data_IF_388684702980
#
_entry.id   IF_388684702980
#
_cell.length_a   1.000
_cell.length_b   1.000
_cell.length_c   1.000
_cell.angle_alpha   90.00
_cell.angle_beta   90.00
_cell.angle_gamma   90.00
#
_symmetry.space_group_name_H-M   'P 1'
#
loop_
_entity.id
_entity.type
_entity.pdbx_description
1 polymer ?
#
# COMPACT_ATOMS: atom_id res chain seq x y z
N UNK A 1 -45.18 -19.50 50.33
CA UNK A 1 -44.77 -20.79 51.90
C UNK A 1 -45.19 -21.88 50.62
N UNK A 2 -44.27 -22.85 49.91
CA UNK A 2 -44.64 -24.21 50.16
C UNK A 2 -43.12 -24.57 49.22
N UNK A 3 -42.20 -25.05 50.45
CA UNK A 3 -42.05 -26.15 50.19
C UNK A 3 -41.37 -26.97 49.22
N UNK A 4 -39.92 -26.82 49.52
CA UNK A 4 -39.20 -27.61 48.53
C UNK A 4 -38.70 -28.68 48.51
N UNK A 5 -37.90 -29.64 47.95
CA UNK A 5 -37.50 -31.05 48.28
C UNK A 5 -36.36 -31.08 46.87
N UNK A 6 -35.23 -31.34 47.61
CA UNK A 6 -33.87 -31.69 47.03
C UNK A 6 -34.31 -32.16 45.77
N UNK A 7 -33.13 -31.76 44.87
CA UNK A 7 -32.17 -32.74 43.77
C UNK A 7 -31.38 -33.59 43.89
N UNK A 8 -31.68 -34.75 43.51
CA UNK A 8 -30.56 -35.51 44.00
C UNK A 8 -29.28 -35.40 42.92
N UNK A 9 -28.49 -34.97 43.04
CA UNK A 9 -27.07 -34.99 42.22
C UNK A 9 -26.31 -36.68 41.94
N UNK A 10 -26.63 -36.98 40.66
CA UNK A 10 -26.13 -37.88 39.94
C UNK A 10 -24.73 -37.14 39.44
N UNK A 11 -23.66 -37.41 39.96
CA UNK A 11 -22.76 -37.27 39.40
C UNK A 11 -22.01 -38.24 38.24
N UNK A 12 -22.49 -38.41 37.33
CA UNK A 12 -21.92 -38.72 36.04
C UNK A 12 -20.62 -38.51 35.80
N UNK A 13 -19.41 -39.52 35.96
CA UNK A 13 -18.15 -38.62 35.18
C UNK A 13 -18.14 -39.21 33.94
N UNK A 14 -18.53 -38.57 33.10
CA UNK A 14 -17.94 -38.36 31.61
C UNK A 14 -16.65 -37.78 31.48
N UNK A 15 -16.03 -39.35 31.42
CA UNK A 15 -14.61 -39.40 31.07
C UNK A 15 -14.07 -38.78 29.75
N UNK A 16 -13.49 -37.86 29.84
CA UNK A 16 -13.16 -37.04 28.34
C UNK A 16 -12.29 -37.57 27.14
N UNK A 17 -12.91 -38.37 26.57
CA UNK A 17 -12.18 -38.88 25.30
C UNK A 17 -11.79 -38.42 24.64
N UNK A 18 -10.35 -37.42 24.56
CA UNK A 18 -9.50 -36.66 23.92
C UNK A 18 -9.25 -37.35 22.31
N UNK A 19 -9.94 -37.22 21.61
CA UNK A 19 -10.01 -37.72 20.37
C UNK A 19 -8.89 -36.65 19.73
N UNK A 20 -7.83 -36.61 19.26
CA UNK A 20 -6.75 -35.85 18.64
C UNK A 20 -7.22 -36.65 17.51
N UNK A 21 -7.84 -35.65 16.13
CA UNK A 21 -7.36 -35.70 15.01
C UNK A 21 -7.38 -34.63 14.02
N UNK A 22 -6.63 -33.83 14.10
CA UNK A 22 -5.61 -33.40 13.29
C UNK A 22 -6.78 -33.37 11.82
N UNK A 23 -6.95 -31.97 11.79
CA UNK A 23 -7.21 -31.08 10.69
C UNK A 23 -6.23 -30.68 9.78
N UNK A 24 -6.50 -31.92 8.62
CA UNK A 24 -5.62 -31.90 7.48
C UNK A 24 -6.03 -30.77 6.66
N UNK A 25 -6.38 -29.55 7.02
CA UNK A 25 -6.52 -28.45 5.90
C UNK A 25 -6.43 -27.48 6.32
N UNK A 26 -5.36 -27.09 7.16
CA UNK A 26 -5.31 -25.55 7.57
C UNK A 26 -3.89 -25.32 7.66
N UNK A 27 -3.15 -25.27 6.35
CA UNK A 27 -1.36 -25.39 6.13
C UNK A 27 -1.40 -24.52 4.83
N UNK A 28 -2.06 -23.29 4.97
CA UNK A 28 -2.59 -21.96 4.29
C UNK A 28 -2.36 -21.35 5.03
N UNK A 29 -3.10 -20.88 6.71
CA UNK A 29 -3.08 -19.39 6.96
C UNK A 29 -2.52 -19.10 8.62
N UNK A 30 -0.84 -19.50 8.96
CA UNK A 30 -0.65 -18.67 8.92
C UNK A 30 0.70 -17.89 8.41
N UNK A 31 1.08 -16.75 7.58
CA UNK A 31 2.02 -16.23 7.32
C UNK A 31 2.86 -15.36 8.18
N UNK A 32 1.88 -15.56 9.44
CA UNK A 32 2.65 -15.14 10.58
C UNK A 32 4.39 -15.39 10.86
N UNK A 33 5.44 -15.70 10.01
CA UNK A 33 6.59 -16.23 10.87
C UNK A 33 6.78 -15.07 11.80
N UNK A 34 6.63 -14.35 13.20
CA UNK A 34 7.13 -13.55 13.35
C UNK A 34 8.44 -14.10 13.79
N UNK A 35 9.87 -13.81 12.35
CA UNK A 35 10.94 -13.69 12.66
C UNK A 35 11.04 -12.78 13.16
N UNK A 36 11.53 -12.63 14.61
CA UNK A 36 12.40 -11.36 15.16
C UNK A 36 13.84 -10.94 15.03
N UNK A 37 13.85 -10.58 13.80
CA UNK A 37 14.84 -10.40 13.44
C UNK A 37 15.90 -9.12 13.58
N UNK A 38 16.93 -8.89 14.46
CA UNK A 38 17.56 -8.20 14.81
C UNK A 38 17.95 -7.10 14.77
N UNK A 39 18.12 -7.02 12.65
CA UNK A 39 18.49 -5.97 11.86
C UNK A 39 17.71 -5.83 10.81
N UNK A 40 16.53 -5.72 10.98
CA UNK A 40 15.64 -4.83 10.41
C UNK A 40 15.83 -3.24 11.07
N UNK A 41 16.33 -2.30 9.86
CA UNK A 41 16.91 -1.38 10.90
C UNK A 41 15.49 -0.57 10.81
N UNK A 42 14.49 -0.53 10.43
CA UNK A 42 13.44 0.36 10.72
C UNK A 42 11.71 0.00 11.05
N UNK A 43 11.90 -1.13 11.73
CA UNK A 43 10.63 -0.98 12.95
C UNK A 43 10.31 0.20 13.36
N UNK A 44 9.09 0.87 13.00
CA UNK A 44 8.26 1.90 13.60
C UNK A 44 8.95 3.01 13.16
N UNK A 45 9.75 3.60 12.56
CA UNK A 45 9.89 4.81 12.20
C UNK A 45 9.20 5.58 10.98
N UNK A 46 8.25 6.67 11.22
CA UNK A 46 7.09 7.73 10.29
C UNK A 46 7.70 8.34 9.49
N UNK A 47 7.77 8.87 7.99
CA UNK A 47 8.12 9.88 7.36
C UNK A 47 7.34 10.33 6.67
N UNK A 48 6.79 12.03 6.89
CA UNK A 48 5.77 12.56 6.04
C UNK A 48 6.39 13.33 4.78
N UNK A 49 5.13 13.28 3.83
CA UNK A 49 5.34 14.30 2.53
C UNK A 49 4.19 15.16 2.11
N UNK A 50 4.49 16.05 2.87
CA UNK A 50 3.71 17.53 2.47
C UNK A 50 1.77 16.62 2.30
N UNK A 51 1.08 17.29 1.19
CA UNK A 51 -0.06 16.57 0.60
C UNK A 51 -0.15 14.86 0.41
N UNK A 52 1.04 14.38 0.61
CA UNK A 52 0.85 13.12 -0.21
C UNK A 52 1.31 12.12 1.23
N UNK A 53 0.83 12.68 2.53
CA UNK A 53 0.66 12.08 3.61
C UNK A 53 2.15 11.57 4.77
N UNK A 54 1.91 10.61 5.26
CA UNK A 54 3.04 9.72 6.00
C UNK A 54 3.12 8.27 5.86
N UNK A 55 4.50 7.92 5.71
CA UNK A 55 4.48 6.73 5.15
C UNK A 55 5.30 6.10 6.92
N UNK A 56 4.52 4.90 6.89
CA UNK A 56 5.31 4.09 8.48
C UNK A 56 5.73 3.13 7.37
N UNK A 57 7.00 2.71 7.64
CA UNK A 57 7.61 1.35 6.90
C UNK A 57 7.62 0.16 8.16
N UNK A 58 6.25 -0.64 7.33
CA UNK A 58 5.62 -1.76 8.55
C UNK A 58 6.58 -2.86 7.84
N UNK A 59 6.44 -4.31 8.51
CA UNK A 59 6.29 -5.54 7.85
C UNK A 59 6.16 -5.76 6.35
N UNK A 60 4.76 -4.85 6.02
CA UNK A 60 3.93 -5.04 5.13
C UNK A 60 4.85 -4.75 4.14
N UNK A 61 5.87 -3.74 4.13
CA UNK A 61 7.22 -3.02 3.15
C UNK A 61 8.55 -3.89 3.05
N UNK A 62 8.19 -5.14 3.64
CA UNK A 62 9.57 -6.03 3.40
C UNK A 62 9.17 -7.24 3.39
N UNK A 63 10.05 -8.21 2.11
CA UNK A 63 9.99 -9.35 1.93
C UNK A 63 11.40 -10.22 1.84
N UNK A 64 11.99 -10.82 2.60
CA UNK A 64 13.18 -11.36 2.99
C UNK A 64 13.56 -11.87 1.67
N UNK A 65 13.29 -12.32 0.86
CA UNK A 65 13.37 -12.77 -1.06
C UNK A 65 13.04 -11.87 -1.93
N UNK A 66 12.13 -11.19 -2.18
CA UNK A 66 11.74 -9.90 -3.16
C UNK A 66 12.09 -8.74 -2.76
N UNK A 67 12.43 -8.34 -1.65
CA UNK A 67 12.12 -6.98 -0.98
C UNK A 67 12.96 -7.02 0.29
N UNK A 68 14.74 -7.05 -0.07
CA UNK A 68 15.21 -7.11 1.64
C UNK A 68 15.21 -6.03 2.08
N UNK A 69 15.34 -4.89 1.39
CA UNK A 69 15.85 -3.54 1.78
C UNK A 69 14.09 -2.63 1.80
N UNK A 70 13.94 -2.56 3.35
CA UNK A 70 12.63 -1.84 3.66
C UNK A 70 13.36 -0.13 3.83
N UNK A 71 13.45 0.68 3.25
CA UNK A 71 13.94 2.34 2.31
C UNK A 71 12.96 3.51 2.22
N UNK A 72 12.92 4.42 2.88
CA UNK A 72 12.15 4.90 2.37
C UNK A 72 12.12 5.51 1.10
N UNK A 73 10.81 6.01 0.48
CA UNK A 73 11.31 6.96 -0.92
C UNK A 73 12.12 8.27 -0.54
N UNK A 74 12.67 8.71 -1.46
CA UNK A 74 13.09 10.04 -1.34
C UNK A 74 12.57 11.15 -1.08
N UNK A 75 12.89 12.11 -0.83
CA UNK A 75 12.12 13.79 -0.83
C UNK A 75 11.69 14.02 -1.95
N UNK A 76 10.81 14.39 -1.83
CA UNK A 76 9.88 15.08 -3.47
C UNK A 76 10.41 16.11 -4.26
N UNK A 77 11.36 16.24 -3.34
CA UNK A 77 12.30 17.64 -4.42
C UNK A 77 13.62 16.80 -4.48
N UNK A 78 13.93 15.77 -4.33
CA UNK A 78 14.86 15.06 -5.10
C UNK A 78 14.01 14.23 -6.36
N UNK A 79 12.98 13.70 -5.72
CA UNK A 79 12.36 12.84 -7.41
C UNK A 79 11.61 13.87 -8.52
N UNK A 80 11.89 14.94 -8.19
CA UNK A 80 10.85 16.07 -8.93
C UNK A 80 10.30 15.73 -9.96
N UNK A 81 8.82 14.68 -9.41
CA UNK A 81 7.93 14.59 -10.67
C UNK A 81 7.27 15.58 -11.16
N UNK A 82 7.06 15.73 -12.14
CA UNK A 82 6.98 17.06 -13.33
C UNK A 82 5.55 16.59 -13.78
N UNK A 83 4.45 17.08 -13.90
CA UNK A 83 3.12 16.98 -14.70
C UNK A 83 3.15 17.95 -15.82
N UNK A 84 3.87 17.56 -16.89
CA UNK A 84 3.68 17.84 -18.67
C UNK A 84 2.38 17.66 -19.16
N UNK A 85 1.45 18.53 -19.37
CA UNK A 85 0.29 18.36 -20.88
C UNK A 85 0.60 18.57 -21.78
N UNK A 86 0.17 17.39 -22.41
CA UNK A 86 -0.09 17.60 -24.13
C UNK A 86 -1.26 17.56 -24.23
N UNK A 87 -1.70 18.36 -25.43
CA UNK A 87 -3.05 18.71 -26.24
C UNK A 87 -2.70 18.55 -27.38
N UNK A 88 -4.34 18.14 -28.18
CA UNK A 88 -4.36 18.31 -29.65
C UNK A 88 -3.86 19.68 -29.96
N UNK A 89 -3.84 21.10 -28.89
CA UNK A 89 -3.46 22.76 -29.07
C UNK A 89 -2.14 22.38 -29.00
N UNK A 90 -1.73 21.90 -28.44
CA UNK A 90 -0.15 22.02 -27.99
C UNK A 90 0.72 20.94 -28.26
N UNK A 91 0.97 19.93 -29.33
CA UNK A 91 1.56 18.65 -29.79
C UNK A 91 3.05 18.89 -29.11
N UNK A 92 3.08 20.50 -29.63
CA UNK A 92 4.97 20.09 -29.84
C UNK A 92 5.66 20.67 -28.45
N UNK A 93 4.98 21.68 -27.46
CA UNK A 93 5.05 21.96 -26.15
C UNK A 93 4.53 21.93 -25.18
N UNK A 94 4.62 21.24 -24.63
CA UNK A 94 3.85 20.49 -22.97
C UNK A 94 3.75 21.51 -22.09
N UNK A 95 2.71 22.31 -21.64
CA UNK A 95 2.36 22.99 -20.20
C UNK A 95 2.48 22.26 -18.95
N UNK A 96 3.42 23.03 -18.17
CA UNK A 96 3.57 22.61 -16.90
C UNK A 96 2.58 22.49 -15.74
N UNK A 97 1.52 21.34 -15.08
CA UNK A 97 0.63 21.42 -14.42
C UNK A 97 1.55 20.97 -13.09
N UNK A 98 1.15 22.37 -11.96
CA UNK A 98 1.32 22.14 -10.80
C UNK A 98 0.52 21.70 -9.59
N UNK A 99 0.33 20.56 -9.15
CA UNK A 99 -0.58 19.77 -8.16
C UNK A 99 -1.11 20.90 -6.84
N UNK A 100 0.04 21.49 -6.67
CA UNK A 100 -0.08 22.56 -5.68
C UNK A 100 -0.65 23.80 -5.97
N UNK A 101 -1.09 24.12 -7.54
CA UNK A 101 -1.14 25.21 -7.95
C UNK A 101 -2.36 24.88 -9.03
N UNK A 102 -3.70 24.50 -8.92
CA UNK A 102 -5.04 24.68 -9.51
C UNK A 102 -4.58 25.99 -10.79
N UNK A 103 -4.70 26.95 -10.28
CA UNK A 103 -4.22 28.18 -11.17
C UNK A 103 -3.16 27.79 -12.48
N UNK A 104 -2.78 26.40 -12.58
CA UNK A 104 -1.82 25.95 -13.69
C UNK A 104 -2.70 25.31 -14.86
N UNK A 105 -3.60 24.37 -14.00
CA UNK A 105 -4.58 23.70 -15.04
C UNK A 105 -5.56 24.63 -15.72
N UNK A 106 -6.40 25.74 -14.90
CA UNK A 106 -7.06 26.19 -15.39
C UNK A 106 -6.53 27.48 -16.35
N UNK A 107 -5.53 27.58 -16.41
CA UNK A 107 -4.68 28.49 -17.65
C UNK A 107 -4.19 27.79 -18.78
N UNK A 108 -3.99 25.97 -18.43
CA UNK A 108 -3.22 24.93 -19.60
C UNK A 108 -4.38 25.03 -20.66
N UNK A 109 -4.15 23.96 -21.86
CA UNK A 109 -5.80 23.61 -22.52
C UNK A 109 -6.66 22.35 -22.20
N UNK A 110 -5.84 22.15 -20.77
CA UNK A 110 -6.95 20.95 -20.28
C UNK A 110 -8.48 21.19 -20.17
N UNK A 111 -9.28 20.33 -20.91
CA UNK A 111 -10.57 20.25 -21.01
C UNK A 111 -11.10 18.82 -20.37
N UNK A 112 -11.94 18.90 -19.44
CA UNK A 112 -12.39 18.02 -18.31
C UNK A 112 -13.39 17.05 -19.01
N UNK A 113 -13.51 17.28 -19.96
CA UNK A 113 -15.19 17.10 -21.33
C UNK A 113 -14.39 16.18 -22.03
N UNK A 114 -12.68 15.82 -21.79
CA UNK A 114 -11.95 14.80 -22.89
C UNK A 114 -11.48 13.51 -22.01
N UNK A 115 -11.69 12.63 -22.64
CA UNK A 115 -10.32 11.46 -21.71
C UNK A 115 -9.55 12.01 -21.44
N UNK A 116 -8.83 12.06 -20.41
CA UNK A 116 -7.06 12.25 -19.78
C UNK A 116 -6.56 11.04 -19.93
N UNK A 117 -5.53 10.93 -20.22
CA UNK A 117 -4.41 9.73 -20.06
C UNK A 117 -3.13 9.89 -20.09
N UNK A 118 -2.28 9.09 -18.47
CA UNK A 118 -1.15 9.40 -17.95
C UNK A 118 -0.16 8.87 -18.75
N UNK A 119 1.21 9.04 -19.29
CA UNK A 119 2.11 8.15 -19.51
C UNK A 119 3.11 8.59 -18.74
N UNK A 120 3.69 7.36 -18.06
CA UNK A 120 4.99 7.60 -16.60
C UNK A 120 5.74 6.27 -17.53
N UNK A 121 6.91 6.91 -17.36
CA UNK A 121 7.95 6.43 -17.45
C UNK A 121 8.96 5.37 -16.27
N UNK A 122 9.37 4.65 -16.65
CA UNK A 122 10.20 3.74 -16.11
C UNK A 122 11.78 4.19 -16.10
N UNK A 123 12.67 2.17 -16.41
CA UNK A 123 13.62 1.65 -15.99
C UNK A 123 14.93 3.01 -17.53
N UNK A 124 15.60 3.37 -17.09
CA UNK A 124 16.29 4.70 -17.39
C UNK A 124 15.97 5.65 -18.05
N UNK A 125 14.45 5.66 -18.06
CA UNK A 125 14.04 6.72 -19.07
C UNK A 125 13.65 7.96 -18.77
N UNK A 126 13.44 9.08 -19.45
CA UNK A 126 13.07 10.27 -18.88
C UNK A 126 12.22 11.17 -19.98
N UNK A 127 11.18 11.96 -19.39
CA UNK A 127 10.08 12.62 -20.16
C UNK A 127 10.49 12.82 -21.45
N UNK A 128 12.36 12.95 -21.83
CA UNK A 128 12.39 13.41 -23.25
C UNK A 128 12.35 12.31 -24.39
N UNK A 129 12.45 11.25 -23.70
CA UNK A 129 12.60 9.73 -24.81
C UNK A 129 11.70 9.99 -25.62
N UNK A 130 11.61 9.54 -26.76
CA UNK A 130 10.28 9.30 -27.85
C UNK A 130 9.77 8.58 -27.82
N UNK A 131 9.51 7.65 -27.08
CA UNK A 131 8.20 6.49 -27.06
C UNK A 131 7.34 7.59 -25.75
N UNK A 132 7.68 8.72 -24.96
CA UNK A 132 6.99 9.30 -24.59
C UNK A 132 5.95 10.58 -25.55
N UNK A 133 6.63 10.74 -26.49
CA UNK A 133 6.09 11.63 -27.63
C UNK A 133 4.58 11.59 -27.75
N UNK A 134 3.42 12.44 -27.30
CA UNK A 134 2.37 12.31 -28.02
C UNK A 134 2.29 13.07 -29.36
N UNK A 135 2.47 11.83 -29.93
CA UNK A 135 2.45 13.08 -31.61
C UNK A 135 0.88 12.88 -32.09
#
# INVERSE_FOLDING_TARGET
MVRGHVALCIATLATFVRSGAAGILEWGRSNHIEVNIPWLPFENETRCYDELGCLNITRDWYHLIYRPFNVFPLARQVIDTRFILYTRKNPLQGQMLKVQSEKTIQKSNFDPKKPTKFIIHGFIDTPLSNWVKVT
#
